data_IF_461388501681
#
_entry.id   IF_461388501681
#
_cell.length_a   1.000
_cell.length_b   1.000
_cell.length_c   1.000
_cell.angle_alpha   90.00
_cell.angle_beta   90.00
_cell.angle_gamma   90.00
#
_symmetry.space_group_name_H-M   'P 1'
#
loop_
_entity.id
_entity.type
_entity.pdbx_description
1 polymer ?
#
# COMPACT_ATOMS: atom_id res chain seq x y z
N UNK A 1 -22.97 -8.74 -24.02
CA UNK A 1 -21.95 -8.34 -23.23
C UNK A 1 -22.46 -9.44 -21.71
N UNK A 2 -22.29 -9.88 -21.16
CA UNK A 2 -22.77 -10.16 -19.69
C UNK A 2 -22.08 -9.30 -18.65
N UNK A 3 -22.72 -8.50 -18.43
CA UNK A 3 -23.15 -7.70 -17.02
C UNK A 3 -23.98 -8.61 -16.15
N UNK A 4 -23.45 -9.93 -15.54
CA UNK A 4 -24.08 -10.82 -14.52
C UNK A 4 -24.91 -9.53 -13.49
N UNK A 5 -25.92 -10.34 -12.92
CA UNK A 5 -26.49 -9.61 -11.99
C UNK A 5 -26.34 -8.75 -10.69
N UNK A 6 -25.10 -9.42 -10.33
CA UNK A 6 -24.31 -9.66 -8.94
C UNK A 6 -23.03 -8.94 -8.86
N UNK A 7 -22.69 -7.96 -9.20
CA UNK A 7 -21.67 -7.32 -8.12
C UNK A 7 -22.25 -6.71 -7.57
N UNK A 8 -21.73 -6.92 -6.09
CA UNK A 8 -21.76 -5.89 -4.71
C UNK A 8 -21.68 -5.04 -4.93
N UNK A 9 -23.34 -4.02 -4.90
CA UNK A 9 -23.13 -2.58 -5.06
C UNK A 9 -22.38 -1.83 -3.53
N UNK A 10 -21.39 -1.90 -3.34
CA UNK A 10 -20.49 -1.34 -2.84
C UNK A 10 -20.64 -0.03 -2.31
N UNK A 11 -20.75 0.88 -1.43
CA UNK A 11 -20.62 2.17 -1.30
C UNK A 11 -19.62 3.05 -0.99
N UNK A 12 -18.71 1.91 -0.25
CA UNK A 12 -17.23 2.57 0.26
C UNK A 12 -16.31 1.58 -0.24
N UNK A 13 -15.28 1.80 -0.73
CA UNK A 13 -13.85 1.21 -0.64
C UNK A 13 -13.08 2.07 -0.07
N UNK A 14 -12.25 1.11 0.78
CA UNK A 14 -11.06 1.32 2.02
C UNK A 14 -9.92 0.83 1.50
N UNK A 15 -8.92 1.51 1.26
CA UNK A 15 -7.51 0.54 0.55
C UNK A 15 -6.42 1.20 1.27
N UNK A 16 -5.65 0.10 1.62
CA UNK A 16 -4.21 0.06 2.38
C UNK A 16 -3.45 -0.92 1.55
N UNK A 17 -1.93 -0.32 1.57
CA UNK A 17 -1.00 -1.01 0.88
C UNK A 17 -0.01 0.11 0.61
N UNK A 18 0.53 -0.23 -0.04
CA UNK A 18 2.43 0.62 -0.38
C UNK A 18 2.09 1.41 -1.76
N UNK A 19 2.97 1.56 -2.58
CA UNK A 19 3.22 2.46 -3.83
C UNK A 19 2.15 2.41 -4.78
N UNK A 20 1.92 0.75 -4.84
CA UNK A 20 0.86 0.56 -5.99
C UNK A 20 -0.38 1.53 -5.81
N UNK A 21 -0.85 1.31 -4.58
CA UNK A 21 -1.94 2.05 -3.98
C UNK A 21 -2.01 3.43 -3.25
N UNK A 22 -0.63 3.65 -3.05
CA UNK A 22 -1.11 5.34 -2.84
C UNK A 22 -1.38 6.29 -3.98
N UNK A 23 -1.92 7.23 -3.53
CA UNK A 23 -2.30 8.17 -4.22
C UNK A 23 -1.86 9.97 -3.74
N UNK A 24 -0.67 9.92 -2.78
CA UNK A 24 0.28 10.94 -2.22
C UNK A 24 -0.16 10.80 -0.48
N UNK A 25 -0.33 9.62 0.01
CA UNK A 25 0.15 10.36 1.18
C UNK A 25 1.69 9.99 2.18
N UNK A 26 2.83 9.38 0.94
CA UNK A 26 3.92 9.23 1.54
C UNK A 26 4.64 10.39 1.17
N UNK A 27 4.03 11.42 -0.19
CA UNK A 27 4.77 12.32 -0.33
C UNK A 27 4.06 13.63 0.41
N UNK A 28 3.09 13.34 1.33
CA UNK A 28 2.71 14.39 2.09
C UNK A 28 3.04 14.39 3.21
N UNK A 29 3.17 13.25 3.91
CA UNK A 29 4.07 12.89 5.62
C UNK A 29 5.75 13.23 5.08
N UNK A 30 6.28 12.88 3.92
CA UNK A 30 7.44 13.43 3.80
C UNK A 30 7.79 14.74 3.91
N UNK A 31 7.10 15.83 4.09
CA UNK A 31 6.54 17.48 3.88
C UNK A 31 6.99 17.56 2.49
N UNK A 32 6.47 16.69 1.34
CA UNK A 32 6.96 16.80 -0.05
C UNK A 32 8.32 16.90 -0.55
N UNK A 33 9.06 16.08 0.03
CA UNK A 33 10.62 16.01 0.18
C UNK A 33 11.41 14.69 -0.53
N UNK A 34 10.17 13.87 -0.67
CA UNK A 34 10.19 12.49 -1.38
C UNK A 34 11.31 12.84 -3.10
N UNK A 35 11.99 12.59 -3.00
CA UNK A 35 13.41 13.50 -3.98
C UNK A 35 13.22 12.34 -4.93
N UNK A 36 12.40 11.76 -5.41
CA UNK A 36 12.18 11.14 -7.19
C UNK A 36 11.35 11.92 -8.21
N UNK A 37 11.81 13.19 -8.58
CA UNK A 37 11.08 13.20 -10.37
C UNK A 37 9.52 14.03 -9.48
N UNK A 38 9.63 14.95 -10.21
CA UNK A 38 8.19 15.52 -9.73
C UNK A 38 7.05 14.67 -9.57
N UNK A 39 6.27 15.06 -8.39
CA UNK A 39 4.98 13.87 -8.23
C UNK A 39 4.45 13.06 -9.57
N UNK A 40 4.62 11.87 -10.04
CA UNK A 40 4.35 11.16 -11.51
C UNK A 40 3.23 11.52 -11.44
N UNK A 41 2.45 12.29 -11.13
CA UNK A 41 1.28 12.88 -10.94
C UNK A 41 1.24 14.33 -9.97
N UNK A 42 0.45 15.12 -10.43
CA UNK A 42 0.34 16.50 -9.67
C UNK A 42 -0.24 15.93 -7.90
N UNK A 43 -0.85 14.81 -7.72
CA UNK A 43 -0.87 14.73 -6.32
C UNK A 43 -0.11 13.68 -5.26
N UNK A 44 1.04 13.16 -6.16
CA UNK A 44 1.94 12.64 -5.23
C UNK A 44 2.07 11.01 -5.01
N UNK A 45 1.54 10.38 -6.04
CA UNK A 45 1.30 9.31 -6.65
C UNK A 45 2.35 8.46 -7.48
N UNK A 46 2.70 7.26 -7.81
CA UNK A 46 4.01 6.89 -8.35
C UNK A 46 3.84 6.33 -9.09
N UNK A 47 2.16 7.07 -10.31
CA UNK A 47 1.77 6.72 -11.45
C UNK A 47 1.35 7.92 -11.67
N UNK A 48 1.65 7.98 -13.40
CA UNK A 48 1.81 9.27 -14.13
C UNK A 48 -0.07 9.76 -14.22
N UNK A 49 -0.37 9.32 -13.97
CA UNK A 49 -2.28 9.87 -13.77
C UNK A 49 -2.70 9.02 -12.35
N UNK A 50 -4.26 7.98 -12.57
CA UNK A 50 -4.78 7.18 -11.81
C UNK A 50 -4.36 5.95 -11.02
N UNK A 51 -3.95 5.86 -9.77
CA UNK A 51 -3.35 4.69 -8.97
C UNK A 51 -5.12 3.83 -9.47
N UNK A 52 -4.71 2.63 -9.46
CA UNK A 52 -5.07 0.82 -9.50
C UNK A 52 -6.76 1.62 -8.91
N UNK A 53 -6.52 1.33 -7.66
CA UNK A 53 -7.69 1.42 -6.76
C UNK A 53 -8.43 2.91 -6.80
N UNK A 54 -7.84 3.35 -7.67
CA UNK A 54 -8.85 5.20 -8.24
C UNK A 54 -9.91 4.93 -9.64
N UNK A 55 -8.85 3.97 -10.33
CA UNK A 55 -9.52 3.55 -11.44
C UNK A 55 -10.58 2.74 -11.80
N UNK A 56 -10.18 1.33 -10.47
CA UNK A 56 -11.26 0.42 -10.01
C UNK A 56 -12.58 0.99 -9.43
N UNK A 57 -12.50 1.92 -8.36
CA UNK A 57 -13.60 2.62 -8.01
C UNK A 57 -14.22 3.44 -8.38
N UNK A 58 -13.56 4.25 -9.74
CA UNK A 58 -13.89 5.56 -10.81
C UNK A 58 -14.66 4.45 -11.87
N UNK A 59 -14.71 3.74 -12.23
CA UNK A 59 -14.92 2.87 -13.21
C UNK A 59 -15.62 1.96 -13.37
N UNK A 60 -15.74 0.73 -11.78
CA UNK A 60 -16.16 -0.38 -11.77
C UNK A 60 -17.16 -0.66 -10.69
N UNK A 61 -16.97 0.48 -9.74
CA UNK A 61 -17.83 0.82 -8.48
C UNK A 61 -18.58 1.97 -8.58
N UNK A 62 -19.07 2.85 -10.05
CA UNK A 62 -19.70 3.98 -10.03
C UNK A 62 -20.37 5.32 -8.70
N UNK A 63 -20.59 4.05 -8.02
CA UNK A 63 -21.65 4.53 -6.44
C UNK A 63 -20.82 4.47 -5.44
N UNK A 64 -19.43 3.96 -5.35
CA UNK A 64 -18.65 4.21 -4.15
C UNK A 64 -18.00 5.09 -4.05
N UNK A 65 -17.42 5.56 -2.80
CA UNK A 65 -16.64 6.67 -2.03
C UNK A 65 -15.07 5.82 -2.04
N UNK A 66 -14.21 6.72 -2.21
CA UNK A 66 -12.44 5.99 -2.25
C UNK A 66 -12.49 6.97 -1.23
N UNK A 67 -11.72 5.65 0.26
CA UNK A 67 -10.93 6.13 1.26
C UNK A 67 -9.31 5.47 0.75
N UNK A 68 -8.19 5.75 0.70
CA UNK A 68 -7.29 5.66 0.41
C UNK A 68 -6.29 6.03 1.89
N UNK A 69 -5.54 4.81 2.49
CA UNK A 69 -4.55 4.56 3.93
C UNK A 69 -3.39 4.41 3.06
N UNK A 70 -3.51 3.97 1.94
CA UNK A 70 -2.10 2.97 1.34
C UNK A 70 -0.72 4.71 1.34
N UNK A 71 0.19 3.96 1.90
CA UNK A 71 1.22 4.88 1.75
C UNK A 71 2.13 4.27 1.32
N UNK A 72 3.31 5.00 0.09
CA UNK A 72 4.50 4.37 -0.82
C UNK A 72 5.72 3.97 0.49
N UNK A 73 6.23 3.09 0.15
CA UNK A 73 6.92 1.83 0.90
C UNK A 73 6.46 1.13 2.02
N UNK A 74 5.66 1.48 2.04
CA UNK A 74 4.71 0.67 3.29
C UNK A 74 5.12 -0.91 3.45
N UNK A 75 5.63 -1.16 4.09
CA UNK A 75 5.74 -3.05 5.15
C UNK A 75 4.33 -3.32 5.60
N UNK A 76 4.28 -5.07 5.41
CA UNK A 76 3.30 -5.36 6.21
C UNK A 76 3.05 -4.99 7.16
N UNK A 77 3.83 -4.94 8.36
CA UNK A 77 4.07 -4.66 9.49
C UNK A 77 5.41 -3.32 10.43
N UNK A 78 5.34 -2.74 10.52
CA UNK A 78 6.59 -1.75 11.14
C UNK A 78 7.25 -2.37 11.86
N UNK A 79 6.13 -3.26 12.65
CA UNK A 79 7.34 -3.93 13.75
C UNK A 79 8.35 -5.81 12.91
N UNK A 80 8.14 -5.47 11.80
CA UNK A 80 8.77 -6.82 11.32
C UNK A 80 9.91 -6.25 10.20
N UNK A 81 9.11 -4.63 9.68
CA UNK A 81 10.12 -3.74 8.97
C UNK A 81 9.72 -2.87 8.78
N UNK A 82 10.33 -1.52 9.32
CA UNK A 82 10.01 -0.29 8.87
C UNK A 82 10.08 0.17 7.35
N UNK A 83 8.61 0.47 7.14
CA UNK A 83 8.94 0.91 5.88
C UNK A 83 9.25 2.95 5.91
N UNK A 84 10.68 3.25 5.18
CA UNK A 84 10.99 4.20 4.91
C UNK A 84 11.08 5.12 3.54
N UNK A 85 11.10 6.52 4.00
CA UNK A 85 11.34 7.15 2.37
C UNK A 85 12.22 8.65 3.03
N UNK A 86 13.37 8.53 2.02
CA UNK A 86 14.53 9.73 1.95
C UNK A 86 13.92 11.37 1.71
N UNK A 87 14.17 11.70 2.32
CA UNK A 87 14.13 13.19 2.00
C UNK A 87 15.20 13.74 1.55
N UNK A 88 16.51 13.18 0.72
CA UNK A 88 17.23 13.79 -0.57
C UNK A 88 17.67 12.33 -1.30
N UNK A 89 17.37 13.36 -2.56
CA UNK A 89 17.52 12.71 -3.81
C UNK A 89 19.05 12.07 -4.19
N UNK A 90 19.84 12.79 -3.33
CA UNK A 90 21.48 11.88 -3.56
C UNK A 90 21.62 10.96 -2.50
N UNK A 91 20.85 10.51 -1.57
CA UNK A 91 21.38 9.79 -0.83
C UNK A 91 21.04 8.22 -1.07
N UNK A 92 20.48 8.21 -2.11
CA UNK A 92 20.02 6.76 -2.78
C UNK A 92 21.03 5.48 -2.63
N UNK A 93 22.52 6.23 -2.42
CA UNK A 93 23.98 4.84 -2.83
C UNK A 93 24.46 5.11 -1.50
N UNK A 94 23.85 5.42 -0.66
CA UNK A 94 24.88 5.51 0.61
C UNK A 94 23.68 5.62 2.10
N UNK A 95 22.99 4.75 2.58
CA UNK A 95 22.27 3.99 3.54
C UNK A 95 22.60 4.68 4.94
N UNK A 96 22.62 6.34 4.74
CA UNK A 96 22.84 6.99 5.86
C UNK A 96 21.51 7.62 7.26
N UNK A 97 21.33 6.57 7.96
CA UNK A 97 19.96 6.86 8.60
C UNK A 97 19.39 7.96 9.17
N UNK A 98 19.97 9.44 9.19
CA UNK A 98 20.05 10.62 9.31
C UNK A 98 18.76 11.57 9.19
N UNK A 99 17.93 11.35 7.74
CA UNK A 99 16.95 12.22 7.24
C UNK A 99 15.92 11.20 6.61
N UNK A 100 15.48 10.37 7.48
CA UNK A 100 14.58 8.95 6.56
C UNK A 100 13.27 9.56 7.62
N UNK A 101 12.10 9.59 7.09
CA UNK A 101 10.91 9.46 7.73
C UNK A 101 10.30 8.08 7.52
N UNK A 102 10.12 7.62 8.50
CA UNK A 102 9.62 6.78 9.06
C UNK A 102 7.97 6.53 8.17
N UNK A 103 7.56 6.14 7.92
CA UNK A 103 6.04 5.44 6.83
C UNK A 103 5.32 4.41 7.62
N UNK A 104 4.00 4.69 7.44
CA UNK A 104 3.06 3.46 8.34
C UNK A 104 3.22 2.05 7.06
N UNK A 105 3.61 1.37 8.15
CA UNK A 105 3.38 -0.07 7.37
C UNK A 105 1.54 -0.30 7.36
N UNK A 106 0.79 -1.92 6.73
CA UNK A 106 -0.55 -2.21 6.66
C UNK A 106 -1.09 -2.03 7.72
N UNK A 107 -0.44 -2.66 8.74
CA UNK A 107 -0.68 -2.75 10.00
C UNK A 107 -1.55 -1.15 10.89
N UNK A 108 -0.91 -0.35 10.37
CA UNK A 108 -0.79 0.88 11.35
C UNK A 108 -1.65 1.84 10.23
N UNK A 109 -1.73 1.40 9.24
CA UNK A 109 -2.47 1.97 8.06
C UNK A 109 -4.01 1.75 8.61
N UNK A 110 -4.38 0.54 9.05
CA UNK A 110 -5.65 -0.06 9.52
C UNK A 110 -5.88 0.46 10.84
N UNK A 111 -4.53 0.63 11.69
CA UNK A 111 -5.32 1.42 13.14
C UNK A 111 -5.48 2.71 12.75
N UNK A 112 -4.91 3.60 11.63
CA UNK A 112 -5.83 4.54 11.71
C UNK A 112 -6.92 4.80 10.95
N UNK A 113 -7.31 3.91 9.86
CA UNK A 113 -8.41 3.46 9.21
C UNK A 113 -9.76 3.35 10.78
N UNK A 114 -9.14 2.27 11.49
CA UNK A 114 -10.64 1.79 12.59
C UNK A 114 -10.09 3.10 13.29
N UNK A 115 -8.98 3.68 14.31
CA UNK A 115 -9.44 5.14 15.22
C UNK A 115 -10.20 5.95 14.33
N UNK A 116 -10.50 6.45 12.92
CA UNK A 116 -10.79 7.18 11.96
C UNK A 116 -12.44 7.16 12.12
N UNK A 117 -12.53 5.69 12.08
CA UNK A 117 -13.85 5.36 11.99
C UNK A 117 -14.61 4.52 13.34
N UNK A 118 -13.91 4.92 14.67
CA UNK A 118 -14.76 4.84 15.89
C UNK A 118 -16.31 5.66 16.15
N UNK A 119 -16.36 6.48 15.66
CA UNK A 119 -17.23 7.30 15.30
C UNK A 119 -18.00 7.72 14.35
N UNK A 120 -18.22 6.68 13.06
CA UNK A 120 -18.74 7.34 12.37
C UNK A 120 -19.72 5.98 12.17
N UNK A 121 -20.73 5.87 11.46
CA UNK A 121 -21.77 4.98 11.10
C UNK A 121 -20.99 4.48 9.87
N UNK A 122 -20.81 2.93 9.92
CA UNK A 122 -20.61 2.31 8.98
C UNK A 122 -21.15 0.73 8.38
N UNK A 123 -21.62 1.13 7.43
CA UNK A 123 -22.02 0.16 6.54
C UNK A 123 -21.08 -0.89 6.08
N UNK A 124 -20.58 -2.03 6.84
CA UNK A 124 -19.73 -2.56 6.76
C UNK A 124 -20.54 -4.11 5.72
N UNK A 125 -21.42 -4.71 5.23
CA UNK A 125 -21.89 -4.90 4.21
C UNK A 125 -21.64 -4.39 2.96
N UNK A 126 -21.95 -3.20 3.15
CA UNK A 126 -21.27 -2.57 1.63
C UNK A 126 -20.09 -1.48 1.69
N UNK A 127 -19.22 -1.93 2.29
CA UNK A 127 -17.51 -1.81 2.50
C UNK A 127 -16.78 -3.00 1.98
N UNK A 128 -15.91 -2.42 0.83
CA UNK A 128 -14.89 -3.11 0.20
C UNK A 128 -13.70 -2.86 0.53
N UNK A 129 -12.95 -3.91 1.23
CA UNK A 129 -11.29 -3.16 2.00
C UNK A 129 -10.41 -4.06 1.14
N UNK A 130 -9.36 -3.21 0.64
CA UNK A 130 -8.66 -3.65 -0.43
C UNK A 130 -7.30 -3.29 -0.09
N UNK A 131 -6.29 -4.67 -0.12
CA UNK A 131 -4.81 -5.04 0.72
C UNK A 131 -4.37 -5.06 -0.70
N UNK A 132 -3.21 -4.11 -0.86
CA UNK A 132 -2.18 -4.77 -1.94
C UNK A 132 -0.52 -4.10 -1.20
N UNK A 133 -0.05 -5.18 -0.35
CA UNK A 133 1.07 -4.92 -0.17
C UNK A 133 1.97 -6.38 -0.17
N UNK A 134 3.19 -6.22 0.30
CA UNK A 134 4.22 -7.26 0.67
C UNK A 134 5.95 -7.16 -0.14
N UNK A 135 5.78 -6.56 -1.03
CA UNK A 135 7.23 -6.39 -1.67
C UNK A 135 8.34 -5.54 -0.94
N UNK A 136 7.70 -4.71 -0.17
CA UNK A 136 8.60 -3.93 0.60
C UNK A 136 9.41 -4.72 1.76
N UNK A 137 8.57 -5.63 2.39
CA UNK A 137 9.08 -6.78 3.23
C UNK A 137 10.96 -6.88 3.38
N UNK A 138 10.81 -7.38 1.64
CA UNK A 138 12.04 -8.07 1.43
C UNK A 138 13.05 -7.16 1.28
N UNK A 139 12.50 -5.73 0.81
CA UNK A 139 13.56 -4.59 0.07
C UNK A 139 13.63 -4.03 1.51
N UNK A 140 13.13 -4.18 2.81
CA UNK A 140 13.50 -3.29 3.58
C UNK A 140 13.82 -4.38 5.08
N UNK A 141 13.67 -5.77 5.06
CA UNK A 141 14.22 -6.37 5.69
C UNK A 141 14.53 -8.26 4.72
N UNK A 142 15.85 -8.20 4.80
CA UNK A 142 16.16 -9.32 3.28
C UNK A 142 16.36 -10.34 4.41
N UNK A 143 16.04 -10.29 5.58
CA UNK A 143 15.86 -11.74 6.59
C UNK A 143 14.34 -12.31 6.79
N UNK A 144 13.71 -11.27 6.57
CA UNK A 144 12.52 -12.00 6.48
C UNK A 144 12.42 -13.33 5.33
N UNK A 145 11.06 -14.35 6.00
CA UNK A 145 11.03 -15.40 5.37
C UNK A 145 9.78 -15.52 4.95
N UNK A 146 9.01 -15.80 4.10
CA UNK A 146 8.00 -15.88 3.53
C UNK A 146 7.00 -15.96 4.68
N UNK A 147 6.93 -17.04 5.26
CA UNK A 147 6.02 -16.96 6.58
C UNK A 147 6.04 -15.90 7.68
N UNK A 148 7.20 -15.04 7.64
CA UNK A 148 6.73 -14.25 8.80
C UNK A 148 5.92 -12.83 7.83
N UNK A 149 6.24 -12.46 6.58
CA UNK A 149 5.14 -11.96 5.34
C UNK A 149 3.71 -12.65 5.60
N UNK A 150 3.50 -13.67 5.82
CA UNK A 150 2.26 -14.21 5.57
C UNK A 150 1.58 -14.50 6.85
N UNK A 151 2.44 -14.45 7.96
CA UNK A 151 1.73 -14.30 9.34
C UNK A 151 1.30 -13.12 9.41
N UNK A 152 1.94 -11.80 9.33
CA UNK A 152 1.27 -10.21 9.28
C UNK A 152 0.66 -9.94 8.51
N UNK A 153 -0.05 -10.47 7.34
CA UNK A 153 -0.56 -10.35 6.51
C UNK A 153 -2.09 -10.76 6.49
N UNK A 154 -2.00 -12.41 7.58
CA UNK A 154 -3.42 -12.74 8.07
C UNK A 154 -3.32 -12.01 9.53
N UNK A 155 -2.42 -11.86 10.21
CA UNK A 155 -2.86 -11.10 11.79
C UNK A 155 -3.92 -9.60 11.12
N UNK A 156 -3.23 -8.78 10.17
CA UNK A 156 -3.80 -7.71 10.05
C UNK A 156 -5.05 -7.58 9.65
N UNK A 157 -5.50 -9.23 8.32
CA UNK A 157 -7.10 -9.52 8.30
C UNK A 157 -7.50 -9.64 8.98
N UNK A 158 -7.07 -10.58 9.87
CA UNK A 158 -7.63 -11.45 11.45
C UNK A 158 -8.26 -10.10 12.02
N UNK A 159 -7.46 -8.71 12.11
CA UNK A 159 -7.61 -7.77 13.05
C UNK A 159 -8.71 -6.42 12.00
N UNK A 160 -8.71 -6.73 11.05
CA UNK A 160 -9.80 -6.04 10.21
C UNK A 160 -11.17 -6.89 10.24
N UNK A 161 -11.04 -8.23 10.67
CA UNK A 161 -12.09 -8.81 10.27
C UNK A 161 -13.03 -8.82 12.00
N UNK A 162 -12.10 -8.84 13.09
CA UNK A 162 -12.73 -8.02 14.43
C UNK A 162 -12.67 -6.87 14.80
N UNK A 163 -12.81 -6.01 13.65
CA UNK A 163 -13.69 -4.53 13.33
C UNK A 163 -14.55 -4.67 12.49
N UNK A 164 -15.38 -6.22 12.34
CA UNK A 164 -16.42 -6.31 11.62
C UNK A 164 -16.58 -6.01 10.16
N UNK A 165 -14.67 -5.72 9.32
CA UNK A 165 -14.72 -5.65 7.97
C UNK A 165 -15.09 -7.62 7.56
N UNK A 166 -15.96 -7.03 6.55
CA UNK A 166 -17.06 -8.23 5.87
C UNK A 166 -16.54 -9.06 4.39
N UNK A 167 -16.38 -7.70 3.46
CA UNK A 167 -15.60 -7.58 2.58
C UNK A 167 -13.96 -7.63 2.48
N UNK A 168 -13.34 -8.23 2.04
CA UNK A 168 -11.68 -8.26 1.89
C UNK A 168 -11.58 -8.51 0.62
N UNK A 169 -10.48 -8.16 0.26
CA UNK A 169 -9.82 -8.05 -1.19
C UNK A 169 -8.79 -8.17 -0.75
N UNK A 170 -7.74 -8.96 -0.92
CA UNK A 170 -6.34 -9.19 -1.05
C UNK A 170 -5.57 -9.43 -2.29
N UNK A 171 -4.39 -8.83 -2.80
CA UNK A 171 -4.15 -8.52 -4.53
C UNK A 171 -2.96 -9.04 -4.07
N UNK A 172 -3.10 -10.33 -4.72
CA UNK A 172 -1.41 -10.73 -4.80
C UNK A 172 0.00 -9.80 -5.41
N UNK A 173 0.68 -10.37 -5.01
CA UNK A 173 1.89 -9.61 -5.77
C UNK A 173 2.35 -10.05 -7.16
N UNK A 174 2.86 -9.26 -8.15
CA UNK A 174 3.05 -9.42 -8.96
C UNK A 174 4.55 -10.35 -8.97
N UNK A 175 5.49 -10.65 -10.02
CA UNK A 175 6.39 -11.80 -9.61
C UNK A 175 7.52 -10.31 -9.90
N UNK A 176 7.87 -10.06 -8.74
CA UNK A 176 9.12 -9.07 -8.59
C UNK A 176 10.34 -9.27 -8.99
N UNK A 177 10.65 -10.08 -9.29
CA UNK A 177 12.02 -10.60 -10.43
C UNK A 177 12.01 -9.60 -11.76
N UNK A 178 10.64 -9.77 -12.26
CA UNK A 178 9.97 -9.21 -13.39
C UNK A 178 10.29 -7.31 -13.47
N UNK A 179 10.86 -7.18 -12.30
CA UNK A 179 10.81 -5.40 -12.14
C UNK A 179 11.91 -5.23 -12.61
N UNK A 180 12.33 -4.12 -13.52
CA UNK A 180 13.91 -3.60 -13.98
C UNK A 180 14.55 -3.37 -12.98
N UNK A 181 14.30 -2.80 -11.27
CA UNK A 181 15.05 -2.70 -10.26
C UNK A 181 15.17 -4.30 -9.86
N UNK A 182 14.76 -5.29 -10.09
CA UNK A 182 15.30 -6.69 -9.74
C UNK A 182 16.39 -7.36 -10.73
N UNK A 183 15.72 -7.14 -12.58
CA UNK A 183 16.49 -7.73 -13.50
C UNK A 183 17.59 -7.96 -13.56
N UNK A 184 18.54 -6.51 -13.32
CA UNK A 184 19.97 -6.70 -13.38
C UNK A 184 20.95 -6.85 -12.08
N UNK A 185 20.66 -7.12 -11.11
CA UNK A 185 21.11 -8.05 -9.99
C UNK A 185 21.96 -9.01 -10.41
N UNK A 186 20.85 -9.83 -11.12
CA UNK A 186 21.68 -11.60 -11.77
C UNK A 186 22.97 -11.30 -12.49
N UNK A 187 23.28 -9.72 -12.99
CA UNK A 187 24.55 -9.79 -14.24
C UNK A 187 26.14 -9.36 -13.24
N UNK A 188 25.71 -9.01 -12.19
CA UNK A 188 26.69 -8.57 -11.68
C UNK A 188 27.49 -9.20 -10.36
N UNK A 189 26.21 -10.94 -10.37
CA UNK A 189 26.96 -11.94 -9.59
C UNK A 189 28.01 -12.81 -10.12
N UNK A 190 28.92 -12.06 -11.13
CA UNK A 190 29.90 -12.98 -11.06
C UNK A 190 31.42 -11.70 -11.34
N UNK A 191 32.23 -11.85 -11.07
CA UNK A 191 33.79 -12.31 -10.75
C UNK A 191 34.03 -11.97 -9.37
#
# INVERSE_FOLDING_TARGET
MFLSKDIPQYTRVVTFGDSTTDSGIAYRISNRTSSHVPPFNNRGGFVDDLVRNEVLTQKLLLNATLQNFACGSATADNAIAQGIMSRNANLVANYEIRSRTKLPGVRQQIDLCINEMMNKFIDFDRTLYMIWSGTNNYCFNKSLTDLDTVTSIIDYVRYLAVFDARNIAIINEPPVDLFPAFRNKAETATI
#
